data_IF_037794373842
#
_entry.id   IF_037794373842
#
_cell.length_a   1.000
_cell.length_b   1.000
_cell.length_c   1.000
_cell.angle_alpha   90.00
_cell.angle_beta   90.00
_cell.angle_gamma   90.00
#
_symmetry.space_group_name_H-M   'P 1'
#
loop_
_entity.id
_entity.type
_entity.pdbx_description
1 polymer ?
#
# COMPACT_ATOMS: atom_id res chain seq x y z
N UNK A 1 -33.89 11.53 -40.85
CA UNK A 1 -33.85 10.49 -39.82
C UNK A 1 -32.45 10.58 -39.16
N UNK A 2 -32.48 10.99 -37.88
CA UNK A 2 -31.13 12.39 -37.51
C UNK A 2 -30.81 10.62 -36.35
N UNK A 3 -29.77 10.59 -36.64
CA UNK A 3 -28.96 9.66 -35.55
C UNK A 3 -27.95 10.11 -34.47
N UNK A 4 -28.67 10.86 -33.26
CA UNK A 4 -27.57 11.88 -32.14
C UNK A 4 -26.35 10.77 -31.95
N UNK A 5 -25.24 11.22 -32.08
CA UNK A 5 -23.73 10.93 -31.65
C UNK A 5 -24.24 10.99 -30.31
N UNK A 6 -23.42 9.77 -29.38
CA UNK A 6 -23.35 10.01 -28.08
C UNK A 6 -22.02 10.54 -27.71
N UNK A 7 -21.86 11.65 -26.86
CA UNK A 7 -20.55 12.30 -26.58
C UNK A 7 -19.82 11.57 -25.39
N UNK A 8 -19.21 10.38 -25.84
CA UNK A 8 -18.11 9.51 -24.70
C UNK A 8 -17.00 11.16 -24.18
N UNK A 9 -17.50 11.67 -22.95
CA UNK A 9 -16.95 12.36 -22.51
C UNK A 9 -15.13 11.24 -22.46
N UNK A 10 -14.01 11.77 -22.68
CA UNK A 10 -13.13 11.37 -22.73
C UNK A 10 -12.91 12.08 -20.88
N UNK A 11 -12.34 10.85 -19.90
CA UNK A 11 -12.21 11.87 -18.88
C UNK A 11 -10.68 12.50 -18.99
N UNK A 12 -10.49 13.87 -18.82
CA UNK A 12 -9.27 14.50 -18.68
C UNK A 12 -8.58 13.53 -17.78
N UNK A 13 -7.14 13.82 -18.51
CA UNK A 13 -5.91 12.85 -17.32
C UNK A 13 -5.56 13.88 -16.11
N UNK A 14 -6.06 13.24 -15.07
CA UNK A 14 -5.95 13.99 -13.87
C UNK A 14 -4.60 14.82 -13.60
N UNK A 15 -4.54 15.94 -13.55
CA UNK A 15 -3.64 16.51 -13.27
C UNK A 15 -2.80 16.49 -11.57
N UNK A 16 -1.71 15.32 -12.02
CA UNK A 16 -0.93 14.95 -11.19
C UNK A 16 0.38 16.16 -10.94
N UNK A 17 0.08 16.59 -9.79
CA UNK A 17 0.87 17.24 -9.19
C UNK A 17 2.61 15.98 -8.68
N UNK A 18 3.51 16.78 -8.80
CA UNK A 18 4.34 15.71 -8.61
C UNK A 18 4.96 15.19 -7.33
N UNK A 19 4.98 14.24 -6.89
CA UNK A 19 5.69 13.88 -5.69
C UNK A 19 7.01 14.41 -5.17
N UNK A 20 7.68 15.30 -6.57
CA UNK A 20 9.30 15.11 -6.49
C UNK A 20 8.95 17.01 -6.04
N UNK A 21 8.26 17.61 -6.60
CA UNK A 21 8.46 19.14 -6.39
C UNK A 21 7.69 19.37 -4.47
N UNK A 22 6.97 18.49 -4.08
CA UNK A 22 6.68 17.74 -2.34
C UNK A 22 8.54 17.81 -2.11
N UNK A 23 9.28 17.12 -2.53
CA UNK A 23 10.24 16.53 -1.75
C UNK A 23 11.31 17.68 -1.82
N UNK A 24 11.22 18.32 -2.97
CA UNK A 24 12.46 19.97 -3.46
C UNK A 24 11.42 20.90 -2.09
N UNK A 25 10.34 20.62 -1.73
CA UNK A 25 9.68 21.93 -0.90
C UNK A 25 10.05 21.21 0.67
N UNK A 26 10.09 20.15 0.71
CA UNK A 26 10.14 19.38 2.04
C UNK A 26 11.50 19.57 2.49
N UNK A 27 12.43 19.81 2.17
CA UNK A 27 13.77 20.24 2.16
C UNK A 27 14.05 21.50 2.33
N UNK A 28 13.60 22.52 1.91
CA UNK A 28 13.91 23.55 2.61
C UNK A 28 13.42 24.12 3.90
N UNK A 29 12.38 23.64 4.45
CA UNK A 29 11.50 23.58 5.51
C UNK A 29 11.91 23.25 6.82
N UNK A 30 12.66 22.33 6.71
CA UNK A 30 13.21 21.47 7.82
C UNK A 30 14.50 22.51 8.65
N UNK A 31 14.95 23.10 8.80
CA UNK A 31 15.67 24.30 9.30
C UNK A 31 14.68 25.38 10.34
N UNK A 32 14.68 25.62 11.65
CA UNK A 32 14.34 25.90 12.92
C UNK A 32 12.80 25.31 12.96
N UNK A 33 13.63 24.77 14.52
CA UNK A 33 12.52 25.22 15.54
C UNK A 33 12.50 24.09 16.48
N UNK A 34 13.38 24.16 17.40
CA UNK A 34 13.54 23.86 19.21
C UNK A 34 11.73 23.71 19.99
N UNK A 35 11.17 23.00 20.40
CA UNK A 35 10.62 23.20 21.30
C UNK A 35 10.38 22.07 22.34
N UNK A 36 10.17 22.46 23.94
CA UNK A 36 10.45 21.68 24.99
C UNK A 36 9.06 20.89 25.65
N UNK A 37 9.14 19.86 25.78
CA UNK A 37 8.14 18.74 25.84
C UNK A 37 7.19 19.35 27.17
N UNK A 38 5.77 19.25 27.24
CA UNK A 38 4.88 19.15 28.34
C UNK A 38 4.37 17.62 28.76
N UNK A 39 4.35 17.56 30.08
CA UNK A 39 4.50 16.06 30.51
C UNK A 39 2.99 15.10 30.19
N UNK A 40 3.05 14.01 30.07
CA UNK A 40 2.38 13.02 29.73
C UNK A 40 1.15 12.86 31.10
N UNK A 41 -0.04 13.35 30.55
CA UNK A 41 -1.17 13.00 31.31
C UNK A 41 -2.28 11.56 31.20
N UNK A 42 -2.04 11.02 32.34
CA UNK A 42 -2.92 9.87 32.11
C UNK A 42 -4.51 9.91 31.95
N UNK A 43 -4.92 9.61 30.53
CA UNK A 43 -5.88 9.15 29.83
C UNK A 43 -6.65 7.70 30.44
N UNK A 44 -7.18 7.60 31.13
CA UNK A 44 -8.69 6.45 31.31
C UNK A 44 -9.16 6.13 29.95
N UNK A 45 -8.75 5.80 29.31
CA UNK A 45 -9.70 4.78 28.52
C UNK A 45 -10.80 3.44 28.93
N UNK A 46 -11.61 3.21 27.78
CA UNK A 46 -12.37 1.74 28.11
C UNK A 46 -11.59 0.46 28.15
N UNK A 47 -11.78 -0.33 29.39
CA UNK A 47 -11.35 -1.47 29.27
C UNK A 47 -11.11 -2.17 28.16
N UNK A 48 -10.20 -2.17 27.18
CA UNK A 48 -10.53 -3.35 26.10
C UNK A 48 -9.94 -4.87 26.32
N UNK A 49 -10.81 -6.00 26.90
CA UNK A 49 -10.09 -7.51 26.73
C UNK A 49 -8.96 -7.26 25.87
N UNK A 50 -7.58 -8.22 26.62
CA UNK A 50 -6.66 -8.45 25.77
C UNK A 50 -6.89 -8.79 24.57
N UNK A 51 -6.78 -8.43 23.71
CA UNK A 51 -6.68 -9.12 22.35
C UNK A 51 -5.80 -9.53 21.85
N UNK A 52 -5.32 -11.01 22.25
CA UNK A 52 -4.04 -11.83 21.41
C UNK A 52 -3.09 -10.68 20.74
N UNK A 53 -2.25 -10.86 20.92
CA UNK A 53 -1.21 -9.86 19.76
C UNK A 53 -1.40 -10.37 18.51
N UNK A 54 -2.04 -9.66 17.41
CA UNK A 54 -2.13 -9.87 15.97
C UNK A 54 -0.87 -10.79 15.30
N UNK A 55 -1.37 -12.25 15.11
CA UNK A 55 -0.39 -12.66 13.71
C UNK A 55 -0.72 -11.98 12.99
N UNK A 56 0.87 -11.34 12.55
CA UNK A 56 1.03 -10.74 11.12
C UNK A 56 1.22 -11.49 10.08
N UNK A 57 0.62 -11.86 9.20
CA UNK A 57 0.73 -12.21 8.01
C UNK A 57 1.63 -12.13 7.00
N UNK A 58 2.17 -10.71 6.98
CA UNK A 58 2.58 -10.12 5.80
C UNK A 58 1.89 -9.71 4.41
N UNK A 59 0.78 -9.66 4.58
CA UNK A 59 -0.56 -9.31 3.37
C UNK A 59 -0.91 -7.34 3.81
N UNK A 60 -1.01 -7.01 4.84
CA UNK A 60 -1.18 -5.70 5.31
C UNK A 60 0.38 -4.62 5.22
N UNK A 61 0.60 -4.14 4.27
CA UNK A 61 1.30 -3.19 4.42
C UNK A 61 1.36 -1.78 4.38
N UNK A 62 1.91 -0.84 4.62
CA UNK A 62 2.21 1.03 4.49
C UNK A 62 3.10 1.03 3.96
N UNK A 63 2.77 2.21 2.94
CA UNK A 63 4.00 3.44 2.53
C UNK A 63 4.99 4.13 4.21
N UNK A 64 5.96 3.74 3.91
CA UNK A 64 6.54 5.73 4.75
C UNK A 64 7.63 6.13 4.06
N UNK A 65 8.73 7.21 4.42
CA UNK A 65 9.08 7.93 4.05
C UNK A 65 10.81 7.95 4.58
N UNK A 66 10.59 7.09 5.26
CA UNK A 66 11.83 6.72 6.71
C UNK A 66 13.20 7.18 6.36
N UNK A 67 13.83 6.83 5.12
CA UNK A 67 15.03 6.96 4.79
C UNK A 67 14.94 8.30 4.04
N UNK A 68 14.11 9.44 3.58
CA UNK A 68 14.03 10.95 3.30
C UNK A 68 13.82 11.54 4.41
N UNK A 69 12.48 11.04 4.95
CA UNK A 69 12.11 12.26 5.67
C UNK A 69 12.47 11.77 7.63
N UNK A 70 12.95 13.04 8.25
CA UNK A 70 13.50 13.40 9.56
C UNK A 70 12.11 13.21 10.26
N UNK A 71 11.41 12.30 10.43
CA UNK A 71 10.65 11.88 11.55
C UNK A 71 10.66 11.17 12.28
N UNK A 72 9.94 11.22 13.44
CA UNK A 72 10.14 10.49 14.89
C UNK A 72 9.89 8.87 14.50
N UNK A 73 10.71 8.36 13.72
CA UNK A 73 10.91 7.13 13.08
C UNK A 73 10.23 5.72 14.24
N UNK A 74 11.15 5.96 15.22
CA UNK A 74 10.61 5.18 16.78
C UNK A 74 9.20 5.34 17.05
N UNK A 75 8.78 6.07 17.01
CA UNK A 75 6.83 6.20 17.55
C UNK A 75 6.16 5.79 16.26
N UNK A 76 6.33 6.13 14.83
CA UNK A 76 5.70 6.08 13.57
C UNK A 76 6.00 4.33 13.54
N UNK A 77 6.64 3.54 14.30
CA UNK A 77 6.99 2.47 13.94
C UNK A 77 6.25 1.34 15.01
N UNK A 78 6.18 2.35 16.51
CA UNK A 78 5.15 1.64 17.68
C UNK A 78 4.10 1.51 16.81
N UNK A 79 3.86 2.53 16.06
CA UNK A 79 1.93 2.68 15.79
C UNK A 79 1.92 1.80 14.54
N UNK A 80 3.09 1.52 13.72
CA UNK A 80 2.81 0.36 12.53
C UNK A 80 2.56 -0.98 13.37
N UNK A 81 3.40 -0.74 14.47
CA UNK A 81 3.79 -2.32 14.98
C UNK A 81 2.19 -2.27 15.79
N UNK A 82 1.41 -1.55 16.59
CA UNK A 82 0.07 -1.41 16.77
C UNK A 82 -0.79 -1.79 16.17
N UNK A 83 -0.57 -1.28 14.94
CA UNK A 83 -1.79 -1.25 14.01
C UNK A 83 -1.53 -3.00 13.27
N UNK A 84 -0.71 -3.94 13.89
CA UNK A 84 -0.87 -4.74 13.07
C UNK A 84 -0.23 -4.72 11.32
N UNK A 85 0.63 -3.79 10.91
CA UNK A 85 1.18 -3.74 10.05
C UNK A 85 2.26 -4.96 9.72
N UNK A 86 2.07 -5.34 8.72
CA UNK A 86 3.05 -7.04 8.63
C UNK A 86 4.68 -6.33 7.89
N UNK A 87 4.29 -5.30 7.14
CA UNK A 87 5.70 -4.35 5.99
C UNK A 87 5.43 -3.34 5.95
N UNK A 88 6.56 -2.42 5.74
CA UNK A 88 6.56 -1.08 5.31
C UNK A 88 7.16 -0.61 3.60
N UNK A 89 6.76 -0.31 3.09
CA UNK A 89 7.17 0.54 1.82
C UNK A 89 8.19 1.61 1.49
N UNK A 90 9.27 1.50 1.32
CA UNK A 90 10.36 2.68 1.67
C UNK A 90 11.00 2.99 0.25
N UNK A 91 11.58 4.07 0.19
CA UNK A 91 12.39 4.49 -1.11
C UNK A 91 13.84 4.20 -0.72
N UNK A 92 14.88 4.22 -2.40
CA UNK A 92 15.94 4.49 -1.66
C UNK A 92 16.66 5.06 -3.45
N UNK A 93 16.49 6.24 -3.22
CA UNK A 93 16.81 7.15 -4.46
C UNK A 93 18.61 7.17 -4.63
N UNK A 94 19.07 6.25 -5.71
CA UNK A 94 20.29 6.29 -6.52
C UNK A 94 20.88 7.67 -6.33
N UNK A 95 20.34 8.59 -6.44
CA UNK A 95 20.54 10.39 -6.17
C UNK A 95 21.72 10.38 -5.23
N UNK A 96 20.88 10.16 -3.88
CA UNK A 96 20.76 10.22 -2.59
C UNK A 96 22.17 9.42 -2.12
N UNK A 97 22.33 8.76 -2.47
CA UNK A 97 23.23 7.15 -2.15
C UNK A 97 24.66 7.31 -2.76
N UNK A 98 24.53 7.76 -4.36
CA UNK A 98 26.23 7.78 -4.69
C UNK A 98 25.75 8.92 -5.58
N UNK A 99 26.38 9.96 -4.92
CA UNK A 99 27.19 11.52 -5.14
C UNK A 99 28.31 12.13 -5.71
N UNK A 100 28.91 10.82 -5.74
CA UNK A 100 30.55 10.88 -6.77
C UNK A 100 30.20 9.45 -7.19
N UNK A 101 30.61 9.29 -9.05
CA UNK A 101 30.66 8.03 -9.68
C UNK A 101 31.49 6.80 -8.95
N UNK A 102 30.29 5.70 -8.97
CA UNK A 102 30.83 4.55 -8.05
C UNK A 102 31.42 4.61 -6.77
N UNK A 103 31.10 5.74 -5.93
CA UNK A 103 31.06 6.26 -4.45
C UNK A 103 29.51 5.78 -3.38
N UNK A 104 29.32 4.80 -3.15
CA UNK A 104 28.25 4.98 -2.65
C UNK A 104 28.35 5.13 -0.99
N UNK A 105 27.54 6.31 -0.57
CA UNK A 105 27.38 6.50 0.79
C UNK A 105 25.86 6.43 1.58
N UNK A 106 25.24 5.53 2.49
CA UNK A 106 24.49 5.18 2.54
C UNK A 106 23.69 6.45 3.73
N UNK A 107 22.96 7.22 3.70
CA UNK A 107 22.36 8.12 5.14
C UNK A 107 22.23 6.66 6.33
N UNK A 108 22.97 7.68 7.48
CA UNK A 108 22.80 6.66 8.25
C UNK A 108 21.44 6.55 9.34
N UNK A 109 20.42 7.12 8.41
CA UNK A 109 18.85 6.96 8.50
C UNK A 109 18.07 5.58 8.32
N UNK A 110 18.60 5.01 6.99
CA UNK A 110 18.54 4.02 6.41
C UNK A 110 19.12 2.45 7.89
N UNK A 111 20.06 2.49 8.21
CA UNK A 111 20.34 1.59 9.13
C UNK A 111 19.72 1.62 10.11
N UNK A 112 19.54 2.68 10.94
CA UNK A 112 18.61 3.19 12.10
C UNK A 112 17.04 2.35 11.74
N UNK A 113 16.48 2.91 10.87
CA UNK A 113 15.26 2.35 10.52
C UNK A 113 14.72 1.03 10.26
N UNK A 114 16.20 0.55 9.64
CA UNK A 114 15.79 -0.64 9.21
C UNK A 114 15.91 -1.84 10.61
N UNK A 115 17.22 -1.48 11.00
CA UNK A 115 17.68 -2.04 12.19
C UNK A 115 16.10 -1.75 13.59
N UNK A 116 15.45 -1.11 13.32
CA UNK A 116 14.33 -0.71 14.47
C UNK A 116 13.43 -1.04 13.51
N UNK A 117 13.28 -1.43 12.41
CA UNK A 117 11.97 -2.29 11.79
C UNK A 117 11.98 -3.30 12.28
N UNK A 118 13.36 -3.88 12.51
CA UNK A 118 13.61 -5.57 12.41
C UNK A 118 13.36 -6.15 13.89
N UNK A 119 13.64 -4.76 14.52
CA UNK A 119 13.19 -5.21 15.82
C UNK A 119 11.85 -4.82 16.28
N UNK A 120 11.37 -4.71 15.54
CA UNK A 120 9.62 -4.77 15.52
C UNK A 120 9.20 -5.98 14.67
N UNK A 121 9.57 -7.02 14.19
CA UNK A 121 8.97 -7.99 13.49
C UNK A 121 8.63 -6.98 12.24
N UNK A 122 9.12 -5.79 11.48
CA UNK A 122 8.76 -5.18 10.56
C UNK A 122 9.03 -5.91 9.05
N UNK A 123 8.50 -6.04 8.14
CA UNK A 123 9.25 -6.34 7.23
C UNK A 123 9.36 -4.97 5.91
N UNK A 124 10.64 -5.09 5.21
CA UNK A 124 10.92 -3.90 4.58
C UNK A 124 10.67 -4.42 3.14
N UNK A 125 9.79 -3.76 2.15
CA UNK A 125 9.88 -3.52 0.66
C UNK A 125 10.90 -2.63 0.21
N UNK A 126 12.00 -2.49 -0.54
CA UNK A 126 12.67 -1.20 -0.96
C UNK A 126 12.39 -1.09 -2.42
N UNK A 127 11.90 0.76 -2.44
CA UNK A 127 12.06 0.41 -3.87
C UNK A 127 13.14 1.43 -4.75
N UNK A 128 14.03 0.85 -5.52
CA UNK A 128 14.63 0.83 -6.57
C UNK A 128 14.94 1.98 -7.53
N UNK A 129 15.04 3.05 -7.17
CA UNK A 129 14.97 4.32 -7.93
C UNK A 129 15.71 5.44 -7.91
N UNK A 130 15.52 6.36 -8.32
CA UNK A 130 15.11 7.11 -9.41
C UNK A 130 16.61 7.09 -10.13
N UNK A 131 16.43 8.00 -11.57
CA UNK A 131 17.68 8.10 -11.68
C UNK A 131 18.75 8.95 -10.92
N UNK A 132 20.09 8.70 -11.70
CA UNK A 132 21.11 9.71 -11.02
C UNK A 132 21.56 10.49 -11.99
N UNK A 133 21.24 12.21 -11.80
CA UNK A 133 22.11 12.95 -12.76
C UNK A 133 23.47 12.66 -13.14
N UNK A 134 24.61 11.89 -12.58
CA UNK A 134 25.87 11.85 -13.00
C UNK A 134 26.00 10.74 -14.17
N UNK A 135 24.79 9.79 -14.43
CA UNK A 135 24.73 8.89 -15.50
C UNK A 135 23.82 9.41 -16.72
N UNK A 136 22.75 9.80 -15.88
CA UNK A 136 22.29 10.07 -17.20
C UNK A 136 21.89 11.49 -17.64
N UNK A 137 22.40 12.54 -16.93
CA UNK A 137 22.73 14.24 -17.23
C UNK A 137 20.72 14.54 -16.09
N UNK A 138 20.38 13.71 -16.01
CA UNK A 138 18.57 13.97 -15.48
C UNK A 138 18.18 13.38 -14.63
N UNK A 139 17.66 13.83 -13.10
CA UNK A 139 17.43 12.82 -11.99
C UNK A 139 15.74 12.08 -12.65
N UNK A 140 15.34 12.78 -13.94
CA UNK A 140 13.90 12.57 -13.75
C UNK A 140 14.44 11.54 -15.74
N UNK A 141 15.01 11.52 -16.31
CA UNK A 141 15.73 10.72 -17.26
C UNK A 141 16.04 8.98 -16.89
N UNK A 142 15.00 8.07 -17.12
CA UNK A 142 15.34 6.37 -16.93
C UNK A 142 16.43 6.27 -17.96
N UNK A 143 17.73 5.85 -16.81
CA UNK A 143 18.22 4.73 -18.17
C UNK A 143 18.15 3.86 -18.92
N UNK A 144 18.66 3.89 -19.86
CA UNK A 144 18.33 3.42 -21.47
C UNK A 144 19.46 2.65 -22.05
N UNK A 145 20.27 3.55 -22.01
CA UNK A 145 21.76 3.10 -22.59
C UNK A 145 22.71 1.80 -21.83
N UNK A 146 23.49 1.15 -22.14
CA UNK A 146 24.12 0.12 -21.63
C UNK A 146 24.87 0.77 -20.36
N UNK A 147 25.69 1.85 -20.39
CA UNK A 147 26.40 2.17 -19.42
C UNK A 147 25.70 2.64 -18.17
N UNK A 148 24.53 3.23 -18.98
CA UNK A 148 23.63 3.29 -17.79
C UNK A 148 22.84 2.63 -17.15
N UNK A 149 22.71 1.51 -17.83
CA UNK A 149 21.60 0.07 -17.51
C UNK A 149 22.94 -0.51 -16.08
N UNK A 150 23.74 -0.62 -16.55
CA UNK A 150 25.12 -1.29 -15.89
C UNK A 150 25.80 -0.39 -14.68
N UNK A 151 25.46 0.79 -14.46
CA UNK A 151 25.53 2.02 -13.59
C UNK A 151 24.00 1.95 -12.86
N UNK A 152 23.02 1.82 -12.93
CA UNK A 152 21.66 1.13 -12.41
C UNK A 152 22.24 -0.30 -11.65
N UNK A 153 22.46 -1.09 -12.13
CA UNK A 153 22.56 -2.27 -11.47
C UNK A 153 24.02 -2.64 -10.49
N UNK A 154 25.08 -1.58 -10.69
CA UNK A 154 25.45 -1.71 -9.61
C UNK A 154 25.20 -0.93 -8.41
N UNK A 155 23.98 -0.01 -8.49
CA UNK A 155 23.19 1.03 -7.26
C UNK A 155 22.56 -0.71 -6.64
N UNK A 156 22.10 -1.14 -7.58
CA UNK A 156 21.27 -2.28 -7.43
C UNK A 156 21.43 -3.32 -6.19
N UNK A 157 23.15 -3.76 -6.82
CA UNK A 157 24.00 -4.43 -6.10
C UNK A 157 24.40 -3.69 -4.56
N UNK A 158 24.84 -2.27 -4.90
CA UNK A 158 25.11 -1.93 -3.30
C UNK A 158 23.51 -1.78 -2.67
N UNK A 159 22.78 -1.55 -2.71
CA UNK A 159 21.47 -1.59 -1.93
C UNK A 159 21.24 -2.94 -1.50
N UNK A 160 21.00 -3.96 -2.22
CA UNK A 160 20.73 -5.30 -1.69
C UNK A 160 21.82 -5.56 -0.74
N UNK A 161 22.89 -5.52 -1.05
CA UNK A 161 24.23 -5.93 0.32
C UNK A 161 24.27 -5.45 1.00
N UNK A 162 24.22 -4.08 1.09
CA UNK A 162 23.68 -3.13 2.45
C UNK A 162 22.49 -3.41 3.28
N UNK A 163 21.56 -4.22 2.71
CA UNK A 163 20.40 -3.89 3.56
C UNK A 163 19.85 -5.16 3.41
N UNK A 164 20.17 -6.42 2.66
CA UNK A 164 19.87 -7.69 3.02
C UNK A 164 20.26 -8.29 4.40
N UNK A 165 21.56 -8.13 4.99
CA UNK A 165 21.86 -8.35 6.28
C UNK A 165 20.85 -7.56 7.64
N UNK A 166 20.43 -6.53 7.09
CA UNK A 166 19.71 -5.67 7.92
C UNK A 166 18.01 -6.37 7.85
N UNK A 167 17.84 -7.48 7.73
CA UNK A 167 16.20 -8.00 6.60
C UNK A 167 15.48 -7.63 5.86
N UNK A 168 16.32 -6.86 4.82
CA UNK A 168 15.34 -6.47 3.92
C UNK A 168 15.49 -7.65 2.82
N UNK A 169 14.48 -8.15 2.19
CA UNK A 169 13.93 -9.40 1.50
C UNK A 169 13.48 -8.70 0.28
N UNK A 170 12.86 -7.73 0.28
CA UNK A 170 11.99 -7.55 -1.14
C UNK A 170 12.65 -6.01 -1.67
N UNK A 171 12.44 -6.10 -3.16
CA UNK A 171 12.83 -4.96 -3.15
C UNK A 171 11.72 -4.64 -4.78
N UNK A 172 11.49 -3.24 -5.27
CA UNK A 172 10.34 -3.18 -6.07
C UNK A 172 11.31 -2.01 -6.87
N UNK A 173 11.30 -2.64 -8.72
CA UNK A 173 12.48 -1.74 -9.65
C UNK A 173 11.52 -0.80 -10.18
N UNK A 174 12.05 0.12 -9.78
CA UNK A 174 11.23 1.62 -10.30
C UNK A 174 9.94 1.98 -9.35
N UNK A 175 9.23 3.47 -9.54
CA UNK A 175 8.19 3.59 -9.58
C UNK A 175 7.15 4.35 -10.65
N UNK A 176 6.25 3.62 -10.89
CA UNK A 176 5.75 4.58 -11.91
C UNK A 176 6.25 4.40 -13.10
N UNK A 177 6.85 3.54 -14.03
CA UNK A 177 7.29 3.36 -15.12
C UNK A 177 6.26 3.62 -16.17
N UNK A 178 5.46 3.53 -16.24
CA UNK A 178 4.23 4.00 -17.21
C UNK A 178 3.74 5.73 -17.07
N UNK A 179 4.44 6.60 -16.34
CA UNK A 179 4.23 7.33 -15.73
C UNK A 179 5.42 8.93 -16.46
N UNK A 180 4.85 9.47 -17.20
CA UNK A 180 5.86 10.51 -17.96
C UNK A 180 6.54 11.08 -16.65
N UNK A 181 5.63 11.54 -15.51
CA UNK A 181 6.75 11.80 -14.50
C UNK A 181 8.03 11.23 -13.52
N UNK A 182 7.76 9.65 -13.66
CA UNK A 182 8.65 9.41 -13.50
C UNK A 182 9.75 8.28 -14.56
N UNK A 183 9.60 8.70 -15.60
CA UNK A 183 10.32 8.03 -16.81
C UNK A 183 9.60 8.70 -17.76
N UNK A 184 11.19 9.57 -18.02
CA UNK A 184 11.22 10.90 -18.53
C UNK A 184 12.13 9.99 -20.53
N UNK A 185 12.24 10.33 -21.46
CA UNK A 185 11.19 11.51 -21.89
C UNK A 185 9.32 10.79 -22.24
N UNK A 186 9.63 9.92 -22.01
CA UNK A 186 8.24 8.86 -22.06
C UNK A 186 8.39 7.47 -21.84
N UNK A 187 7.45 7.24 -21.20
CA UNK A 187 6.96 5.52 -20.87
C UNK A 187 7.58 4.68 -22.06
N UNK A 188 8.05 4.01 -21.83
CA UNK A 188 9.22 2.96 -22.47
C UNK A 188 8.94 1.46 -22.32
N UNK A 189 8.15 0.48 -22.56
CA UNK A 189 7.90 -1.01 -21.48
C UNK A 189 9.13 -1.55 -22.17
N UNK A 190 9.78 -1.61 -23.66
CA UNK A 190 11.21 -1.99 -23.82
C UNK A 190 11.92 -2.14 -23.41
N UNK A 191 12.46 -0.60 -22.95
CA UNK A 191 13.39 0.06 -21.69
C UNK A 191 13.35 -0.61 -20.73
N UNK A 192 11.93 -0.55 -20.21
CA UNK A 192 11.68 -0.47 -18.55
C UNK A 192 12.05 -2.02 -18.51
N UNK A 193 11.77 -3.24 -19.19
CA UNK A 193 12.10 -4.43 -18.97
C UNK A 193 13.46 -5.27 -19.19
N UNK A 194 14.55 -4.12 -20.23
CA UNK A 194 15.47 -4.17 -19.97
C UNK A 194 16.30 -3.25 -18.77
N UNK A 195 15.67 -2.26 -18.13
CA UNK A 195 16.27 -1.79 -16.85
C UNK A 195 15.82 -3.39 -15.47
N UNK A 196 14.75 -3.98 -16.04
CA UNK A 196 14.02 -4.97 -14.75
C UNK A 196 15.09 -5.94 -14.67
N UNK A 197 15.56 -6.51 -16.29
CA UNK A 197 16.58 -7.38 -16.45
C UNK A 197 17.73 -7.21 -16.18
N UNK A 198 18.09 -6.48 -15.66
CA UNK A 198 19.74 -5.92 -15.21
C UNK A 198 19.50 -5.60 -13.61
N UNK A 199 18.76 -5.64 -13.18
CA UNK A 199 18.21 -5.08 -12.07
C UNK A 199 18.22 -6.15 -11.39
N UNK A 200 16.96 -7.19 -11.85
CA UNK A 200 16.64 -8.62 -11.35
C UNK A 200 18.09 -9.21 -11.31
N UNK A 201 18.75 -9.90 -12.55
CA UNK A 201 19.80 -10.36 -12.31
C UNK A 201 21.05 -9.99 -11.15
N UNK A 202 21.22 -8.58 -10.83
CA UNK A 202 22.19 -7.59 -10.13
C UNK A 202 21.06 -8.38 -8.55
N UNK A 203 20.05 -8.21 -8.63
CA UNK A 203 19.41 -8.76 -6.93
C UNK A 203 19.35 -9.92 -6.44
N UNK A 204 19.85 -10.78 -7.32
CA UNK A 204 19.27 -12.42 -7.19
C UNK A 204 20.97 -12.56 -7.20
N UNK A 205 22.27 -11.85 -7.72
CA UNK A 205 23.50 -12.29 -7.52
C UNK A 205 23.54 -11.83 -6.17
N UNK A 206 23.74 -10.87 -5.63
CA UNK A 206 23.85 -10.12 -4.63
C UNK A 206 22.90 -10.95 -3.20
N UNK A 207 21.81 -10.95 -3.51
CA UNK A 207 20.87 -11.98 -2.51
C UNK A 207 20.40 -12.62 -3.44
N UNK A 208 20.36 -14.63 -3.38
CA UNK A 208 19.57 -15.24 -4.02
C UNK A 208 18.47 -15.30 -3.40
N UNK A 209 18.32 -15.50 -1.91
CA UNK A 209 16.52 -15.01 -0.93
C UNK A 209 15.53 -14.15 -1.75
N UNK A 210 16.49 -12.98 -2.34
CA UNK A 210 15.54 -11.35 -2.83
C UNK A 210 14.71 -11.58 -3.65
N UNK A 211 13.53 -11.18 -2.92
CA UNK A 211 12.13 -11.10 -3.66
C UNK A 211 11.81 -9.86 -4.63
N UNK A 212 11.75 -10.03 -6.13
CA UNK A 212 11.92 -8.84 -6.39
C UNK A 212 10.75 -8.46 -7.51
N UNK A 213 10.17 -7.27 -7.56
CA UNK A 213 8.79 -6.91 -7.53
C UNK A 213 9.01 -6.15 -8.88
N UNK A 214 7.86 -6.30 -9.89
CA UNK A 214 8.35 -5.51 -11.10
C UNK A 214 7.02 -4.61 -11.55
N UNK A 215 6.92 -3.73 -12.35
CA UNK A 215 6.35 -3.06 -12.97
C UNK A 215 5.60 -1.88 -12.21
N UNK A 216 5.08 -2.17 -10.98
CA UNK A 216 5.10 -1.10 -10.24
C UNK A 216 4.14 0.47 -11.13
N UNK A 217 2.95 0.02 -11.71
CA UNK A 217 2.67 0.72 -13.04
C UNK A 217 1.87 1.80 -11.59
N UNK A 218 1.47 3.05 -12.13
CA UNK A 218 0.43 3.93 -11.90
C UNK A 218 -1.12 3.41 -12.49
N UNK A 219 -1.97 2.92 -11.61
CA UNK A 219 -3.09 1.92 -12.51
C UNK A 219 -2.73 0.96 -12.52
N UNK A 220 -3.85 -0.21 -12.81
CA UNK A 220 -3.76 -1.47 -13.22
C UNK A 220 -3.48 -1.05 -15.25
N UNK A 221 -2.34 -0.86 -15.53
CA UNK A 221 -2.21 -0.63 -17.11
C UNK A 221 -1.31 -2.28 -17.54
N UNK A 222 -2.90 -2.24 -18.76
CA UNK A 222 -2.57 -3.29 -18.67
C UNK A 222 -1.91 -3.60 -20.30
N UNK A 223 -1.73 -2.57 -21.37
CA UNK A 223 -0.93 -2.28 -22.30
C UNK A 223 0.76 -2.08 -21.52
N UNK A 224 1.06 -1.44 -21.08
CA UNK A 224 1.87 -1.18 -20.46
C UNK A 224 2.40 -2.51 -20.01
N UNK A 225 1.91 -3.59 -18.84
CA UNK A 225 2.44 -4.61 -18.17
C UNK A 225 2.62 -5.72 -19.68
N UNK A 226 1.72 -5.79 -20.04
CA UNK A 226 1.60 -6.91 -21.48
C UNK A 226 2.75 -6.36 -22.45
N UNK A 227 3.03 -5.32 -22.76
CA UNK A 227 4.39 -4.67 -23.84
C UNK A 227 5.67 -5.51 -22.30
N UNK A 228 5.74 -5.37 -21.39
CA UNK A 228 6.80 -5.51 -20.83
C UNK A 228 6.93 -7.11 -20.60
N UNK A 229 5.45 -7.72 -20.41
CA UNK A 229 5.83 -9.30 -20.58
C UNK A 229 5.99 -9.85 -22.16
N UNK A 230 5.73 -9.63 -23.11
CA UNK A 230 6.05 -9.51 -24.49
C UNK A 230 7.53 -9.17 -25.17
N UNK A 231 8.49 -8.32 -23.81
CA UNK A 231 9.75 -7.71 -24.37
C UNK A 231 10.56 -8.33 -23.63
N UNK A 232 9.95 -9.70 -23.00
CA UNK A 232 10.63 -10.73 -22.15
C UNK A 232 11.24 -10.45 -20.86
N UNK A 233 10.49 -8.95 -20.28
CA UNK A 233 10.16 -9.11 -18.71
C UNK A 233 9.88 -9.98 -17.85
N UNK A 234 9.03 -10.83 -17.96
CA UNK A 234 8.63 -11.91 -17.32
C UNK A 234 9.37 -12.89 -16.76
N UNK A 235 10.60 -13.52 -16.81
CA UNK A 235 11.46 -13.89 -15.88
C UNK A 235 12.45 -13.08 -14.95
N UNK A 236 12.45 -11.82 -15.03
CA UNK A 236 12.93 -11.18 -14.57
C UNK A 236 12.31 -10.73 -13.23
N UNK A 237 10.97 -10.74 -12.91
CA UNK A 237 10.08 -10.56 -11.22
C UNK A 237 9.96 -11.85 -10.85
N UNK A 238 9.51 -11.93 -9.62
CA UNK A 238 8.94 -12.83 -8.91
C UNK A 238 7.63 -12.39 -8.97
N UNK A 239 7.12 -11.66 -8.72
CA UNK A 239 5.54 -11.17 -8.69
C UNK A 239 5.54 -9.47 -9.78
N UNK A 240 4.21 -9.66 -10.01
CA UNK A 240 3.99 -7.95 -10.64
C UNK A 240 3.45 -7.14 -10.01
N UNK A 241 3.87 -5.79 -9.33
CA UNK A 241 3.08 -4.55 -8.99
C UNK A 241 2.88 -3.37 -9.68
N UNK A 242 1.90 -2.75 -9.05
CA UNK A 242 0.52 -1.93 -8.81
C UNK A 242 0.07 -1.41 -8.22
N UNK A 243 -0.32 -0.26 -8.63
CA UNK A 243 -0.98 1.18 -7.91
C UNK A 243 -2.97 1.61 -8.06
N UNK A 244 -3.42 0.66 -8.23
CA UNK A 244 -4.70 0.69 -9.07
C UNK A 244 -5.44 1.89 -7.96
N UNK A 245 -5.01 2.82 -7.70
CA UNK A 245 -5.82 4.10 -7.26
C UNK A 245 -6.98 4.43 -7.88
N UNK A 246 -7.92 4.78 -7.40
CA UNK A 246 -9.46 4.77 -7.84
C UNK A 246 -10.40 6.49 -7.33
N UNK A 247 -9.49 6.77 -6.50
CA UNK A 247 -10.27 8.40 -6.02
C UNK A 247 -10.26 9.06 -6.85
N UNK A 248 -11.72 9.32 -6.67
CA UNK A 248 -12.81 9.50 -4.93
C UNK A 248 -13.64 8.95 -5.13
N UNK A 249 -13.35 7.48 -6.21
CA UNK A 249 -14.27 6.52 -6.25
C UNK A 249 -14.65 4.90 -5.20
N UNK A 250 -15.57 4.68 -4.71
CA UNK A 250 -15.74 3.52 -4.00
C UNK A 250 -14.42 2.50 -4.86
N UNK A 251 -13.83 1.69 -3.97
CA UNK A 251 -12.54 1.04 -4.18
C UNK A 251 -13.61 -0.35 -5.19
N UNK A 252 -15.07 -0.90 -4.83
CA UNK A 252 -15.79 -1.82 -5.36
C UNK A 252 -15.82 -0.92 -6.96
N UNK A 253 -15.63 -0.03 -7.82
CA UNK A 253 -16.15 0.27 -8.98
C UNK A 253 -14.76 0.20 -10.00
N UNK A 254 -13.72 -0.37 -9.51
CA UNK A 254 -12.54 -0.88 -10.21
C UNK A 254 -11.73 -1.52 -9.75
N UNK A 255 -11.66 -2.15 -8.58
CA UNK A 255 -10.27 -2.84 -8.36
C UNK A 255 -10.58 -4.79 -8.52
N UNK A 256 -11.59 -4.80 -7.58
CA UNK A 256 -11.91 -6.42 -8.01
C UNK A 256 -11.82 -6.68 -10.12
N UNK A 257 -12.37 -5.96 -10.90
CA UNK A 257 -12.48 -5.78 -12.19
C UNK A 257 -11.11 -6.03 -12.94
N UNK A 258 -10.02 -4.76 -12.04
CA UNK A 258 -8.61 -4.84 -13.11
C UNK A 258 -7.84 -5.44 -11.98
N UNK A 259 -8.14 -5.94 -11.52
CA UNK A 259 -7.27 -7.18 -10.82
C UNK A 259 -7.57 -8.40 -11.20
N UNK A 260 -9.03 -8.42 -11.94
CA UNK A 260 -9.33 -10.11 -12.29
C UNK A 260 -8.67 -10.00 -14.11
N UNK A 261 -8.79 -9.02 -14.69
CA UNK A 261 -7.90 -8.75 -15.80
C UNK A 261 -6.83 -8.77 -15.74
N UNK A 262 -6.29 -8.34 -14.77
CA UNK A 262 -4.51 -8.41 -14.65
C UNK A 262 -3.96 -10.15 -14.21
N UNK A 263 -4.81 -10.44 -13.40
CA UNK A 263 -5.01 -11.94 -13.51
C UNK A 263 -4.88 -13.33 -14.58
N UNK A 264 -5.53 -12.29 -15.39
CA UNK A 264 -5.40 -13.21 -16.80
C UNK A 264 -4.64 -13.08 -17.57
N UNK A 265 -4.02 -11.42 -17.35
CA UNK A 265 -2.74 -11.68 -18.35
C UNK A 265 -1.34 -11.96 -18.23
N UNK A 266 -1.27 -12.17 -16.56
CA UNK A 266 -0.60 -12.36 -15.83
C UNK A 266 -0.25 -13.80 -15.12
N UNK A 267 -1.10 -14.89 -15.14
CA UNK A 267 -1.74 -15.79 -14.68
C UNK A 267 -0.84 -16.75 -13.83
N UNK A 268 0.80 -16.60 -14.07
CA UNK A 268 1.95 -17.22 -13.44
C UNK A 268 2.57 -16.19 -12.47
N UNK A 269 1.73 -15.06 -12.43
CA UNK A 269 2.43 -14.47 -11.36
C UNK A 269 1.54 -14.03 -9.78
N UNK A 270 2.41 -13.85 -8.89
CA UNK A 270 1.50 -13.10 -8.10
C UNK A 270 1.78 -11.68 -7.91
N UNK A 271 0.48 -10.95 -7.32
CA UNK A 271 0.39 -9.69 -7.98
C UNK A 271 0.43 -9.52 -6.19
N UNK A 272 1.01 -7.61 -6.43
CA UNK A 272 1.24 -6.93 -5.29
C UNK A 272 0.67 -5.38 -5.24
N UNK A 273 -0.25 -4.98 -4.35
CA UNK A 273 -0.78 -3.50 -4.56
C UNK A 273 0.53 -2.95 -3.68
N UNK A 274 0.79 -2.42 -4.34
CA UNK A 274 1.97 -1.59 -3.20
C UNK A 274 2.10 -0.24 -3.23
N UNK A 275 1.29 0.33 -3.87
CA UNK A 275 0.42 1.67 -3.09
C UNK A 275 -1.26 1.40 -3.69
N UNK A 276 -1.73 2.17 -2.37
CA UNK A 276 -3.46 2.20 -2.71
C UNK A 276 -3.69 2.98 -1.64
N UNK A 277 -4.48 4.45 -1.89
CA UNK A 277 -4.86 5.23 -0.94
C UNK A 277 -5.82 5.79 -1.28
N UNK A 278 -6.49 6.88 -0.37
CA UNK A 278 -7.17 8.42 -0.49
C UNK A 278 -7.08 9.22 -0.19
N UNK A 279 -6.78 10.35 -0.17
CA UNK A 279 -6.47 11.92 0.05
C UNK A 279 -7.98 12.12 1.56
N UNK A 280 -7.36 12.99 2.72
CA UNK A 280 -8.59 14.03 3.07
C UNK A 280 -8.64 15.42 2.97
N UNK A 281 -8.53 15.53 1.98
CA UNK A 281 -8.88 16.61 1.97
C UNK A 281 -9.89 17.35 1.15
N UNK A 282 -10.17 18.28 0.24
CA UNK A 282 -11.42 19.22 0.12
C UNK A 282 -11.29 19.51 -1.46
N UNK A 283 -10.27 18.42 -2.05
CA UNK A 283 -9.94 18.93 -3.15
C UNK A 283 -11.27 17.80 -4.37
N UNK A 284 -11.12 17.60 -5.51
CA UNK A 284 -12.34 16.50 -6.20
C UNK A 284 -11.92 15.17 -6.18
N UNK A 285 -10.36 14.70 -6.22
CA UNK A 285 -9.67 13.70 -5.32
C UNK A 285 -9.87 12.94 -4.03
N UNK A 286 -10.01 13.89 -3.56
CA UNK A 286 -10.25 13.61 -1.70
C UNK A 286 -11.61 13.13 -1.01
N UNK A 287 -11.62 12.38 -0.06
CA UNK A 287 -12.71 12.10 1.02
C UNK A 287 -12.71 12.68 2.15
N UNK A 288 -13.63 12.72 2.83
CA UNK A 288 -13.58 12.93 4.20
C UNK A 288 -12.75 11.77 5.11
N UNK A 289 -12.34 12.08 6.26
CA UNK A 289 -11.36 10.89 7.08
C UNK A 289 -12.64 9.15 7.27
N UNK A 290 -13.99 9.58 7.42
CA UNK A 290 -14.77 8.53 8.03
C UNK A 290 -14.66 7.56 6.69
N UNK A 291 -14.77 8.29 5.06
CA UNK A 291 -14.69 7.55 3.90
C UNK A 291 -13.36 6.82 3.44
N UNK A 292 -12.38 7.52 3.94
CA UNK A 292 -10.78 7.00 3.90
C UNK A 292 -11.06 6.13 4.73
N UNK A 293 -11.53 6.02 5.70
CA UNK A 293 -11.72 4.41 6.83
C UNK A 293 -12.16 3.52 6.64
N UNK A 294 -13.51 3.64 5.66
CA UNK A 294 -14.64 2.66 5.17
C UNK A 294 -13.27 2.12 3.69
N UNK A 295 -12.92 3.15 2.85
CA UNK A 295 -12.61 2.82 2.03
C UNK A 295 -11.07 1.69 1.70
N UNK A 296 -10.85 2.26 2.92
CA UNK A 296 -9.49 1.44 3.81
C UNK A 296 -9.51 0.03 3.62
N UNK A 297 -10.50 0.01 4.30
CA UNK A 297 -11.32 -1.32 4.96
C UNK A 297 -11.76 -2.26 3.89
N UNK A 298 -12.53 -1.88 2.85
CA UNK A 298 -13.26 -2.31 1.92
C UNK A 298 -12.32 -2.60 0.63
N UNK A 299 -11.47 -2.10 0.18
CA UNK A 299 -10.30 -2.04 -0.27
C UNK A 299 -9.02 -3.31 -0.29
N UNK A 300 -8.93 -3.07 1.14
CA UNK A 300 -7.88 -4.38 1.63
C UNK A 300 -9.01 -5.72 1.63
N UNK A 301 -9.91 -5.75 2.20
CA UNK A 301 -10.62 -7.01 1.87
C UNK A 301 -10.80 -7.34 0.56
N UNK A 302 -11.08 -6.76 -0.30
CA UNK A 302 -11.46 -6.95 -1.88
C UNK A 302 -10.34 -7.06 -2.32
N UNK A 303 -8.99 -6.80 -1.60
CA UNK A 303 -7.79 -7.16 -2.38
C UNK A 303 -7.72 -8.52 -1.58
N UNK A 304 -8.12 -8.72 -0.96
CA UNK A 304 -7.89 -10.07 0.51
C UNK A 304 -8.72 -11.35 -0.55
N UNK A 305 -9.34 -11.01 -1.00
CA UNK A 305 -10.46 -11.60 -1.84
C UNK A 305 -9.97 -12.46 -2.84
N UNK A 306 -8.83 -12.10 -3.49
CA UNK A 306 -8.18 -12.41 -4.70
C UNK A 306 -6.73 -13.10 -4.42
N UNK A 307 -6.69 -14.18 -4.60
CA UNK A 307 -6.06 -15.63 -4.32
C UNK A 307 -4.68 -15.22 -4.66
N UNK A 308 -4.53 -14.57 -5.93
CA UNK A 308 -3.63 -13.99 -6.65
C UNK A 308 -2.49 -12.78 -6.35
N UNK A 309 -3.31 -12.05 -5.54
CA UNK A 309 -2.93 -10.97 -4.32
C UNK A 309 -2.20 -11.39 -2.98
N UNK A 310 -0.84 -11.52 -3.14
CA UNK A 310 0.19 -11.03 -2.16
C UNK A 310 0.46 -9.65 -1.15
N UNK A 311 0.26 -9.09 -1.23
CA UNK A 311 0.34 -7.92 -0.52
C UNK A 311 -0.57 -6.39 -1.00
N UNK A 312 -0.85 -6.38 0.33
CA UNK A 312 -1.37 -4.91 0.21
C UNK A 312 -0.68 -3.56 0.87
N UNK A 313 -0.50 -2.98 0.35
CA UNK A 313 -0.16 -1.18 0.77
C UNK A 313 -0.71 -0.14 0.72
N UNK A 314 -1.04 0.24 2.16
CA UNK A 314 -2.03 1.75 2.03
C UNK A 314 -0.80 2.80 2.29
N UNK A 315 -1.08 3.41 1.45
CA UNK A 315 -0.49 5.18 1.12
C UNK A 315 -1.41 6.12 1.72
N UNK A 316 -1.01 6.60 2.82
CA UNK A 316 0.58 5.95 3.49
C UNK A 316 -0.12 6.06 5.26
N UNK A 317 1.79 6.34 5.84
CA UNK A 317 1.18 6.19 7.39
C UNK A 317 1.20 7.24 8.00
N UNK A 318 1.80 8.77 7.52
CA UNK A 318 2.03 9.66 8.26
C UNK A 318 1.49 10.85 6.96
N UNK A 319 0.78 11.48 7.39
CA UNK A 319 0.66 12.67 6.36
C UNK A 319 2.00 12.99 6.07
N UNK A 320 2.75 13.75 4.99
CA UNK A 320 3.12 13.96 4.56
C UNK A 320 3.74 15.49 4.50
N UNK A 321 2.82 16.42 5.00
CA UNK A 321 2.46 18.05 5.36
C UNK A 321 1.54 17.87 5.99
N UNK A 322 1.40 19.59 6.27
CA UNK A 322 0.40 20.17 7.26
C UNK A 322 -0.29 21.19 6.33
N UNK A 323 -0.30 21.33 5.02
CA UNK A 323 -1.68 21.97 4.26
C UNK A 323 -2.67 21.33 4.21
N UNK A 324 -3.87 21.33 4.39
CA UNK A 324 -4.93 20.88 4.66
C UNK A 324 -5.66 20.64 3.30
N UNK A 325 -5.02 21.00 2.01
CA UNK A 325 -5.96 21.90 0.74
C UNK A 325 -4.40 21.08 -0.21
N UNK A 326 -3.43 20.51 0.46
CA UNK A 326 -2.86 19.89 -0.89
C UNK A 326 -2.69 18.62 -0.34
N UNK A 327 -3.93 17.09 -1.68
CA UNK A 327 -4.01 16.42 -1.52
C UNK A 327 -2.61 15.19 -1.07
N UNK A 328 -1.40 15.22 -1.64
CA UNK A 328 -0.70 14.44 -1.39
C UNK A 328 0.18 14.80 -0.44
N UNK A 329 -0.09 15.47 0.79
CA UNK A 329 -0.05 15.71 2.21
C UNK A 329 -0.77 15.11 2.62
N UNK A 330 -1.96 14.66 2.94
CA UNK A 330 -3.03 13.68 3.59
C UNK A 330 -3.63 12.74 3.11
N UNK A 331 -2.76 11.67 2.65
CA UNK A 331 -3.22 10.19 2.73
C UNK A 331 -2.81 9.56 4.28
N UNK A 332 -2.20 10.02 5.29
CA UNK A 332 -1.70 9.32 6.32
C UNK A 332 -3.03 8.56 6.86
N UNK A 333 -2.54 7.61 7.84
CA UNK A 333 -3.31 6.46 8.71
C UNK A 333 -3.10 7.40 9.85
N UNK A 334 -2.30 8.25 10.22
CA UNK A 334 -1.99 9.67 11.28
C UNK A 334 -1.64 10.86 10.39
N UNK A 335 -1.95 11.64 11.31
CA UNK A 335 -1.72 13.54 10.78
C UNK A 335 -0.24 13.69 11.08
N UNK A 336 0.50 14.63 10.75
CA UNK A 336 1.34 15.21 10.82
C UNK A 336 2.18 15.01 11.91
N UNK A 337 0.78 15.92 12.77
CA UNK A 337 1.59 15.51 14.50
C UNK A 337 1.13 14.17 14.97
N UNK A 338 1.08 13.05 14.14
CA UNK A 338 1.40 11.56 15.02
C UNK A 338 0.00 11.74 15.24
N UNK A 339 -0.88 12.49 15.63
CA UNK A 339 -2.53 11.82 16.10
C UNK A 339 -3.06 10.79 14.97
N UNK A 340 -3.88 9.65 15.79
CA UNK A 340 -4.37 8.73 14.39
C UNK A 340 -5.78 9.37 13.88
N UNK A 341 -6.01 9.26 12.73
CA UNK A 341 -7.28 9.35 11.68
C UNK A 341 -8.25 8.22 12.29
N UNK A 342 -9.39 8.23 11.70
CA UNK A 342 -10.55 6.96 11.70
C UNK A 342 -9.72 5.76 11.07
N UNK A 343 -9.07 6.03 10.27
CA UNK A 343 -8.43 4.79 9.33
C UNK A 343 -7.65 4.35 10.19
N UNK A 344 -6.69 4.26 11.04
CA UNK A 344 -6.13 3.86 11.82
C UNK A 344 -6.47 2.59 12.30
N UNK A 345 -7.42 3.28 13.37
CA UNK A 345 -8.32 2.56 14.25
C UNK A 345 -8.97 1.04 13.43
N UNK A 346 -9.73 1.85 12.10
CA UNK A 346 -10.08 0.77 10.65
C UNK A 346 -9.10 -0.23 10.37
N UNK A 347 -8.21 -0.04 10.07
CA UNK A 347 -6.65 -0.47 9.80
C UNK A 347 -6.41 -1.91 11.06
N UNK A 348 -6.09 -0.87 11.90
CA UNK A 348 -5.61 -2.10 13.51
C UNK A 348 -6.95 -3.35 13.45
N UNK A 349 -8.06 -2.72 13.17
CA UNK A 349 -9.24 -3.86 13.53
C UNK A 349 -9.11 -5.11 12.02
N UNK A 350 -8.98 -4.18 11.05
CA UNK A 350 -9.03 -5.13 10.17
C UNK A 350 -8.01 -6.03 10.04
N UNK A 351 -6.76 -5.66 10.46
CA UNK A 351 -5.29 -6.44 10.18
C UNK A 351 -5.49 -7.99 11.63
N UNK A 352 -6.17 -7.20 12.60
CA UNK A 352 -6.08 -8.00 13.67
C UNK A 352 -6.98 -9.07 13.35
N UNK A 353 -8.46 -8.99 12.60
CA UNK A 353 -9.33 -9.78 12.66
C UNK A 353 -9.13 -10.96 10.90
N UNK A 354 -8.42 -9.85 10.27
CA UNK A 354 -8.27 -10.66 8.88
C UNK A 354 -7.14 -11.19 8.32
N UNK A 355 -5.92 -10.39 8.87
CA UNK A 355 -4.76 -10.78 8.90
C UNK A 355 -3.86 -11.82 8.45
N UNK A 356 -4.08 -12.89 9.31
CA UNK A 356 -3.39 -14.28 9.82
C UNK A 356 -4.62 -15.80 8.61
N UNK A 357 -5.80 -14.84 8.08
CA UNK A 357 -6.18 -16.39 7.77
C UNK A 357 -6.32 -16.56 6.03
N UNK A 358 -6.48 -17.60 6.01
CA UNK A 358 -6.77 -18.09 4.58
C UNK A 358 -7.48 -17.23 3.80
N UNK A 359 -7.05 -16.81 2.62
CA UNK A 359 -8.04 -15.93 1.33
C UNK A 359 -9.47 -16.39 1.27
N UNK A 360 -10.30 -15.27 1.23
CA UNK A 360 -11.92 -15.06 1.68
C UNK A 360 -12.78 -15.69 0.54
N UNK A 361 -13.92 -16.16 0.20
CA UNK A 361 -14.41 -16.00 -0.62
C UNK A 361 -15.96 -14.83 -0.54
N UNK A 362 -15.80 -13.67 -1.64
CA UNK A 362 -16.46 -12.77 -1.53
C UNK A 362 -17.58 -13.23 -2.52
N UNK A 363 -18.77 -12.50 -2.01
CA UNK A 363 -20.55 -12.37 -2.26
C UNK A 363 -20.77 -11.07 -2.30
N UNK A 364 -21.59 -11.06 -3.72
CA UNK A 364 -22.02 -9.90 -3.78
C UNK A 364 -23.46 -9.73 -4.03
N UNK A 365 -25.17 -9.41 -3.45
CA UNK A 365 -25.84 -9.75 -3.94
C UNK A 365 -26.45 -7.64 -3.70
N UNK A 366 -27.34 -7.52 -4.38
CA UNK A 366 -27.80 -6.41 -4.29
C UNK A 366 -27.26 -5.04 -3.99
N UNK A 367 -25.64 -5.19 -3.88
CA UNK A 367 -24.59 -3.63 -3.78
C UNK A 367 -24.58 -3.92 -2.39
N UNK A 368 -24.74 -5.14 -1.22
CA UNK A 368 -24.40 -6.13 0.12
C UNK A 368 -23.21 -6.67 -0.80
N UNK A 369 -21.92 -6.37 0.32
CA UNK A 369 -21.05 -7.45 0.10
C UNK A 369 -20.49 -8.18 1.24
N UNK A 370 -20.78 -9.40 1.17
CA UNK A 370 -19.81 -10.48 2.20
C UNK A 370 -18.95 -10.96 1.95
N UNK A 371 -17.86 -10.78 2.65
CA UNK A 371 -16.58 -11.73 2.56
C UNK A 371 -16.77 -12.51 3.49
N UNK A 372 -16.56 -14.01 3.21
CA UNK A 372 -15.86 -15.13 4.31
C UNK A 372 -15.21 -15.23 4.59
N UNK A 373 -13.90 -15.28 5.49
CA UNK A 373 -12.72 -15.56 6.28
C UNK A 373 -12.36 -16.74 6.58
N UNK A 374 -11.68 -17.51 6.58
CA UNK A 374 -11.27 -19.09 7.20
C UNK A 374 -12.45 -19.86 6.37
N UNK A 375 -12.69 -21.13 7.63
CA UNK A 375 -13.00 -22.05 7.08
C UNK A 375 -13.79 -22.55 8.42
N UNK A 376 -15.23 -23.31 8.81
CA UNK A 376 -15.71 -24.20 9.30
C UNK A 376 -16.06 -23.07 10.60
N UNK A 377 -16.26 -23.98 11.82
CA UNK A 377 -16.96 -23.13 12.86
C UNK A 377 -16.08 -21.86 13.16
N UNK A 378 -15.00 -21.56 12.84
CA UNK A 378 -14.34 -20.55 13.14
C UNK A 378 -13.49 -19.31 11.95
N UNK A 379 -14.67 -19.27 10.86
CA UNK A 379 -15.20 -18.47 9.82
C UNK A 379 -15.57 -17.46 10.31
N UNK A 380 -15.40 -16.47 9.88
CA UNK A 380 -15.60 -15.28 10.23
C UNK A 380 -16.35 -14.32 9.02
N UNK A 381 -16.73 -13.21 8.94
CA UNK A 381 -17.51 -12.67 8.15
C UNK A 381 -17.03 -10.69 7.80
N UNK A 382 -17.18 -10.53 6.85
CA UNK A 382 -16.62 -8.85 7.05
C UNK A 382 -18.29 -8.19 6.02
N UNK A 383 -18.72 -7.58 6.44
CA UNK A 383 -20.10 -7.02 5.61
C UNK A 383 -19.86 -5.63 5.64
N UNK A 384 -20.37 -5.42 4.51
CA UNK A 384 -20.78 -3.80 4.09
C UNK A 384 -21.67 -3.71 3.05
N UNK A 385 -22.71 -2.63 2.64
CA UNK A 385 -23.17 -2.27 1.67
C UNK A 385 -22.67 -0.92 0.71
N UNK A 386 -23.17 -0.93 -0.38
CA UNK A 386 -23.47 0.30 -0.99
C UNK A 386 -24.68 0.75 -1.47
N UNK A 387 -24.96 2.27 -0.69
CA UNK A 387 -26.46 3.38 -1.04
C UNK A 387 -26.92 2.71 -0.44
N UNK A 388 -27.00 2.98 0.72
CA UNK A 388 -28.18 3.14 1.78
C UNK A 388 -27.45 1.63 3.06
N UNK A 389 -28.71 1.70 3.70
CA UNK A 389 -28.60 0.24 5.00
C UNK A 389 -29.37 -0.67 4.16
N UNK A 390 -28.97 -1.57 4.86
CA UNK A 390 -30.17 -2.99 5.21
C UNK A 390 -30.18 -3.78 5.77
N UNK A 391 -31.07 -4.64 6.11
CA UNK A 391 -30.57 -6.22 7.10
C UNK A 391 -30.37 -7.21 6.15
N UNK A 392 -29.38 -7.69 6.82
CA UNK A 392 -29.09 -9.19 6.10
C UNK A 392 -28.77 -10.15 7.17
N UNK A 393 -28.96 -11.33 6.54
CA UNK A 393 -28.93 -12.44 7.39
C UNK A 393 -27.24 -13.05 6.41
N UNK A 394 -26.48 -13.72 7.67
CA UNK A 394 -25.52 -13.89 7.67
C UNK A 394 -25.15 -15.16 8.65
N UNK A 395 -24.79 -16.20 7.33
CA UNK A 395 -24.18 -17.75 8.27
C UNK A 395 -23.57 -17.84 9.51
N UNK A 396 -23.67 -18.09 10.54
CA UNK A 396 -23.34 -17.48 11.67
C UNK A 396 -23.57 -19.40 12.79
N UNK A 397 -22.09 -20.20 13.40
CA UNK A 397 -22.25 -20.86 14.02
C UNK A 397 -23.43 -20.81 15.28
N UNK A 398 -24.45 -22.12 15.73
CA UNK A 398 -25.13 -21.97 16.99
C UNK A 398 -24.25 -21.06 18.32
N UNK A 399 -24.72 -20.47 18.90
CA UNK A 399 -24.02 -19.73 20.17
C UNK A 399 -23.30 -18.32 20.32
N UNK A 400 -22.28 -17.83 20.77
CA UNK A 400 -22.50 -16.21 20.90
C UNK A 400 -21.78 -15.94 19.82
N UNK A 401 -21.66 -15.08 19.01
CA UNK A 401 -21.26 -14.25 17.99
C UNK A 401 -20.94 -12.78 18.73
N UNK A 402 -19.98 -12.59 18.25
CA UNK A 402 -19.36 -11.14 18.37
C UNK A 402 -19.67 -9.78 16.68
N UNK A 403 -20.48 -8.93 16.92
CA UNK A 403 -20.06 -8.13 16.48
C UNK A 403 -18.61 -7.29 16.50
N UNK A 404 -18.38 -6.89 15.19
CA UNK A 404 -16.75 -5.93 15.40
C UNK A 404 -17.20 -4.53 14.68
N UNK A 405 -17.45 -3.15 15.16
CA UNK A 405 -17.28 -2.04 14.46
C UNK A 405 -16.38 -1.61 13.44
N UNK A 406 -16.04 -1.39 12.38
CA UNK A 406 -14.51 -0.70 11.82
C UNK A 406 -13.98 -0.48 12.91
N UNK A 407 -13.96 0.07 13.94
CA UNK A 407 -13.05 1.04 14.95
C UNK A 407 -12.92 0.01 15.95
N UNK A 408 -13.31 -1.26 16.26
CA UNK A 408 -12.84 -1.95 16.95
C UNK A 408 -13.87 -2.44 18.19
N UNK A 409 -14.94 -1.32 18.51
CA UNK A 409 -15.83 -1.66 18.81
C UNK A 409 -16.46 -2.64 18.98
N UNK A 410 -17.20 -3.58 20.11
CA UNK A 410 -18.00 -5.04 19.74
C UNK A 410 -18.96 -4.92 20.73
N UNK A 411 -19.63 -5.95 20.68
CA UNK A 411 -20.89 -6.73 20.95
C UNK A 411 -21.09 -8.30 21.03
N UNK A 412 -21.59 -8.75 21.82
CA UNK A 412 -21.73 -10.14 21.77
C UNK A 412 -23.25 -10.15 21.57
N UNK A 413 -23.61 -10.76 21.16
CA UNK A 413 -24.88 -11.78 21.11
C UNK A 413 -24.98 -13.41 20.58
N UNK A 414 -26.13 -13.94 21.03
CA UNK A 414 -26.45 -15.08 21.49
C UNK A 414 -26.92 -15.79 19.84
N UNK A 415 -27.27 -16.72 19.43
CA UNK A 415 -27.30 -16.57 18.00
C UNK A 415 -27.74 -18.02 18.45
N UNK A 416 -29.62 -18.46 18.32
CA UNK A 416 -30.20 -19.25 18.27
C UNK A 416 -30.31 -20.25 17.15
N UNK A 417 -30.48 -19.64 15.98
CA UNK A 417 -30.55 -20.30 14.42
C UNK A 417 -29.27 -20.57 13.68
N UNK A 418 -29.24 -20.44 12.59
CA UNK A 418 -27.35 -21.12 11.65
C UNK A 418 -27.30 -19.47 11.35
N UNK A 419 -28.62 -18.40 11.18
CA UNK A 419 -28.38 -17.20 10.78
C UNK A 419 -28.28 -16.38 11.64
N UNK A 420 -27.59 -14.92 11.31
CA UNK A 420 -27.49 -14.02 12.42
C UNK A 420 -28.50 -12.56 11.15
N UNK A 421 -28.86 -12.02 12.02
CA UNK A 421 -29.39 -10.76 11.42
C UNK A 421 -28.65 -9.56 11.36
N UNK A 422 -28.05 -8.85 10.18
CA UNK A 422 -27.44 -7.99 10.77
C UNK A 422 -27.65 -6.43 9.71
N UNK A 423 -27.57 -5.50 10.17
CA UNK A 423 -27.78 -4.26 9.48
C UNK A 423 -26.21 -3.82 9.16
N UNK A 424 -26.37 -3.41 7.64
CA UNK A 424 -25.29 -3.23 7.01
C UNK A 424 -25.22 -1.62 6.17
N UNK A 425 -24.12 -1.19 6.18
CA UNK A 425 -24.26 0.15 5.73
C UNK A 425 -22.92 0.13 5.62
N UNK A 426 -22.11 1.42 4.13
CA UNK A 426 -21.36 1.45 3.71
C UNK A 426 -20.06 1.39 4.72
N UNK A 427 -20.39 1.64 5.93
CA UNK A 427 -19.35 1.28 6.92
C UNK A 427 -19.27 -0.20 7.54
N UNK A 428 -17.71 -0.74 6.88
CA UNK A 428 -17.68 -2.50 7.28
C UNK A 428 -18.14 -3.22 8.59
N UNK A 429 -18.34 -4.00 9.05
CA UNK A 429 -18.74 -4.78 10.00
C UNK A 429 -18.13 -5.88 10.07
N UNK A 430 -17.77 -6.73 11.00
CA UNK A 430 -17.69 -8.23 11.42
C UNK A 430 -17.83 -8.93 12.54
N UNK A 431 -18.22 -10.22 11.88
CA UNK A 431 -19.17 -11.02 12.59
C UNK A 431 -18.30 -12.14 13.06
N UNK A 432 -18.16 -12.03 13.97
CA UNK A 432 -16.63 -13.31 14.75
C UNK A 432 -17.52 -14.35 15.37
N UNK A 433 -16.93 -15.19 15.49
CA UNK A 433 -17.60 -16.48 16.75
C UNK A 433 -16.99 -15.92 18.09
N UNK A 434 -17.86 -15.80 18.92
CA UNK A 434 -17.30 -15.46 20.54
C UNK A 434 -16.52 -17.16 20.71
N UNK A 435 -15.35 -16.92 21.35
CA UNK A 435 -14.63 -17.73 21.92
C UNK A 435 -15.42 -18.92 23.28
#
# INVERSE_FOLDING_TARGET
MIFAAGSERRLAPLNRFSRRLFIERSLKLAGLAGFSRPPLGAFGGPVYDEVSEPRRDGFFGVQAHFGQFRTEVDKLLDLAHAAGIGWIRDEVYWSEIEKEKGLFRFPPSYDFYLKAAQLRSLEVLLILDFSNPLYTGSDKRAPTTGPELQAFARYCREVVARCAPLGVRRYEIWNEPNASTFWNPQPDPEDYARLLEVAYRTCKEADPGATVLGCSTAGVDLDFIGRVMRAGGGPFMDGVSVHPYCQPLPPERRLVTDLSKLIRLVPDKPLWITEFGYPTYAGPDGVDEETQANYLVRAGLLARSAPAVKGFCWYDLQNDGEDPDEGEFNFGLVRRDGTPKPAYAAYKTMASLVGSLPPAELAVDGGTYSLRIGEGRTSRFAVWRLGGTASVEIPCPRGPCRIVERDGASRILSVDGPLLEVDVSEKPRYIVPAA
#
